data_IF_318353165843
#
_entry.id   IF_318353165843
#
_cell.length_a   1.000
_cell.length_b   1.000
_cell.length_c   1.000
_cell.angle_alpha   90.00
_cell.angle_beta   90.00
_cell.angle_gamma   90.00
#
_symmetry.space_group_name_H-M   'P 1'
#
loop_
_entity.id
_entity.type
_entity.pdbx_description
1 polymer ?
#
# COMPACT_ATOMS: atom_id res chain seq x y z
N UNK A 1 -45.36 -40.92 -8.55
CA UNK A 1 -43.69 -41.44 -9.03
C UNK A 1 -43.05 -40.46 -10.09
N UNK A 2 -42.89 -38.86 -8.87
CA UNK A 2 -41.88 -38.14 -9.83
C UNK A 2 -41.22 -37.06 -8.52
N UNK A 3 -40.07 -37.83 -7.60
CA UNK A 3 -39.59 -37.53 -7.04
C UNK A 3 -38.29 -37.84 -7.56
N UNK A 4 -37.33 -36.76 -7.86
CA UNK A 4 -35.78 -36.75 -7.88
C UNK A 4 -35.48 -36.04 -8.80
N UNK A 5 -34.78 -35.06 -8.35
CA UNK A 5 -33.28 -34.30 -9.24
C UNK A 5 -33.46 -33.14 -8.17
N UNK A 6 -32.44 -33.47 -7.61
CA UNK A 6 -31.95 -32.46 -6.11
C UNK A 6 -30.43 -32.41 -6.61
N UNK A 7 -30.24 -31.92 -7.30
CA UNK A 7 -28.63 -30.93 -7.99
C UNK A 7 -27.93 -31.26 -6.69
N UNK A 8 -26.83 -32.24 -6.80
CA UNK A 8 -26.05 -32.34 -5.65
C UNK A 8 -24.96 -31.37 -6.19
N UNK A 9 -25.10 -30.30 -4.91
CA UNK A 9 -23.97 -29.05 -5.31
C UNK A 9 -22.40 -29.96 -5.23
N UNK A 10 -21.55 -29.99 -6.09
CA UNK A 10 -20.10 -30.43 -6.29
C UNK A 10 -19.62 -29.71 -4.78
N UNK A 11 -19.24 -30.47 -4.07
CA UNK A 11 -18.27 -30.11 -2.93
C UNK A 11 -16.80 -29.97 -3.35
N UNK A 12 -16.92 -29.99 -4.61
CA UNK A 12 -15.13 -29.74 -4.94
C UNK A 12 -15.43 -28.19 -5.38
N UNK A 13 -16.00 -27.42 -5.57
CA UNK A 13 -15.89 -26.07 -6.17
C UNK A 13 -15.59 -25.40 -4.70
N UNK A 14 -15.59 -25.40 -3.81
CA UNK A 14 -15.55 -24.66 -2.27
C UNK A 14 -14.34 -24.43 -1.54
N UNK A 15 -13.69 -25.73 -1.57
CA UNK A 15 -12.53 -26.30 -1.01
C UNK A 15 -11.37 -25.07 -1.63
N UNK A 16 -11.07 -24.83 -2.98
CA UNK A 16 -10.36 -24.36 -4.10
C UNK A 16 -10.73 -22.94 -3.99
N UNK A 17 -12.16 -22.35 -4.13
CA UNK A 17 -12.00 -20.79 -3.47
C UNK A 17 -10.91 -20.12 -1.81
N UNK A 18 -11.90 -21.14 -0.96
CA UNK A 18 -11.04 -20.69 0.08
C UNK A 18 -9.67 -20.60 0.06
N UNK A 19 -8.82 -21.93 -0.81
CA UNK A 19 -7.07 -22.18 -0.69
C UNK A 19 -6.97 -20.55 -1.47
N UNK A 20 -7.60 -20.31 -2.71
CA UNK A 20 -7.51 -19.10 -3.30
C UNK A 20 -7.47 -17.68 -2.51
N UNK A 21 -8.58 -18.05 -1.72
CA UNK A 21 -8.93 -16.39 -0.80
C UNK A 21 -7.82 -16.40 -0.10
N UNK A 22 -7.39 -17.83 0.84
CA UNK A 22 -6.06 -17.17 1.74
C UNK A 22 -5.34 -16.87 1.08
N UNK A 23 -4.47 -18.09 -0.12
CA UNK A 23 -3.13 -17.40 -1.08
C UNK A 23 -3.18 -15.87 -1.25
N UNK A 24 -4.80 -15.61 -1.31
CA UNK A 24 -4.80 -13.87 -1.80
C UNK A 24 -4.76 -12.80 -0.86
N UNK A 25 -4.63 -13.66 0.34
CA UNK A 25 -4.72 -12.84 1.54
C UNK A 25 -5.86 -12.63 2.28
N UNK A 26 -6.92 -12.88 1.86
CA UNK A 26 -8.40 -12.74 2.30
C UNK A 26 -9.11 -13.72 2.87
N UNK A 27 -8.07 -14.58 3.47
CA UNK A 27 -8.81 -16.11 4.45
C UNK A 27 -7.96 -16.11 5.73
N UNK A 28 -8.09 -15.78 6.86
CA UNK A 28 -7.93 -15.81 8.00
C UNK A 28 -6.90 -17.53 7.80
N UNK A 29 -5.45 -17.34 8.20
CA UNK A 29 -5.02 -18.67 8.95
C UNK A 29 -5.87 -18.93 9.93
N UNK A 30 -5.87 -19.84 10.80
CA UNK A 30 -6.60 -20.25 12.21
C UNK A 30 -6.52 -19.68 13.48
N UNK A 31 -5.08 -18.08 13.39
CA UNK A 31 -5.49 -17.62 14.21
C UNK A 31 -4.88 -16.38 13.35
N UNK A 32 -5.95 -15.10 13.74
CA UNK A 32 -5.46 -13.72 13.48
C UNK A 32 -4.31 -13.19 13.93
N UNK A 33 -3.45 -11.98 13.87
CA UNK A 33 -2.31 -11.47 14.45
C UNK A 33 -2.87 -10.16 15.52
N UNK A 34 -2.62 -10.43 16.11
CA UNK A 34 -3.07 -9.21 17.10
C UNK A 34 -2.53 -7.79 16.89
N UNK A 35 -3.35 -7.14 16.83
CA UNK A 35 -2.79 -5.54 17.01
C UNK A 35 -3.81 -4.63 18.19
N UNK A 36 -3.32 -3.05 17.85
CA UNK A 36 -3.84 -2.05 19.31
C UNK A 36 -4.47 -1.47 18.36
N UNK A 37 -4.44 -1.49 17.12
CA UNK A 37 -4.93 -0.53 16.09
C UNK A 37 -4.64 -0.08 14.79
N UNK A 38 -5.26 0.47 13.89
CA UNK A 38 -4.54 0.81 12.31
C UNK A 38 -4.76 2.08 12.56
N UNK A 39 -2.98 2.46 11.78
CA UNK A 39 -3.06 3.56 11.36
C UNK A 39 -2.95 4.15 9.61
N UNK A 40 -2.92 5.15 9.58
CA UNK A 40 -2.52 5.97 8.37
C UNK A 40 -1.71 6.73 8.13
N UNK A 41 -1.05 6.70 7.26
CA UNK A 41 0.15 7.83 6.43
C UNK A 41 0.52 8.15 5.18
N UNK A 42 0.12 9.46 4.83
CA UNK A 42 0.31 9.77 3.55
C UNK A 42 1.35 11.43 3.31
N UNK A 43 1.34 11.07 2.11
CA UNK A 43 1.91 12.69 1.50
C UNK A 43 3.35 12.99 2.28
N UNK A 44 4.02 12.23 2.73
CA UNK A 44 5.57 12.65 3.44
C UNK A 44 6.96 12.38 2.69
N UNK A 45 6.67 12.62 1.68
CA UNK A 45 7.93 13.22 0.73
C UNK A 45 9.33 12.54 1.09
N UNK A 46 9.85 11.20 1.06
CA UNK A 46 10.48 10.51 1.73
C UNK A 46 12.32 10.77 1.37
N UNK A 47 12.01 11.63 0.09
CA UNK A 47 13.39 12.41 -0.38
C UNK A 47 13.66 13.64 0.47
N UNK A 48 13.07 14.67 0.78
CA UNK A 48 13.01 15.34 1.87
C UNK A 48 13.97 15.08 3.32
N UNK A 49 15.17 15.98 3.75
CA UNK A 49 15.03 15.63 5.51
C UNK A 49 14.48 16.32 6.73
N UNK A 50 13.77 17.47 6.03
CA UNK A 50 12.58 17.33 6.89
C UNK A 50 11.69 16.63 6.95
N UNK A 51 11.35 15.36 6.13
CA UNK A 51 10.23 14.90 6.24
C UNK A 51 10.95 13.18 6.46
N UNK A 52 12.23 13.48 6.29
CA UNK A 52 13.10 11.86 7.59
C UNK A 52 13.18 12.18 8.55
N UNK A 53 13.10 13.53 9.22
CA UNK A 53 13.16 13.96 10.56
C UNK A 53 11.82 14.04 10.68
N UNK A 54 10.63 14.33 10.54
CA UNK A 54 9.72 13.91 10.42
C UNK A 54 9.15 12.76 11.12
N UNK A 55 9.27 11.87 10.43
CA UNK A 55 9.02 10.07 10.33
C UNK A 55 10.09 9.70 11.60
N UNK A 56 11.62 10.24 11.81
CA UNK A 56 12.31 9.72 12.59
C UNK A 56 11.53 10.30 13.87
N UNK A 57 10.71 11.62 14.29
CA UNK A 57 10.30 12.19 15.25
C UNK A 57 8.80 11.70 15.40
N UNK A 58 8.30 10.83 14.68
CA UNK A 58 7.32 9.81 14.84
C UNK A 58 7.20 9.02 15.78
N UNK A 59 8.36 8.31 15.34
CA UNK A 59 8.95 7.07 15.92
C UNK A 59 10.41 7.07 16.59
N UNK A 60 10.78 8.59 17.76
CA UNK A 60 11.65 8.61 18.59
C UNK A 60 10.49 8.40 19.93
N UNK A 61 11.36 7.51 20.81
CA UNK A 61 10.13 7.31 22.52
C UNK A 61 10.27 9.30 22.47
N UNK A 62 9.03 9.73 22.66
CA UNK A 62 8.51 10.76 22.91
C UNK A 62 9.56 11.31 24.49
N UNK A 63 10.36 12.19 24.44
CA UNK A 63 10.77 13.65 25.75
C UNK A 63 9.53 13.93 26.08
N UNK A 64 9.79 13.85 27.85
CA UNK A 64 7.95 13.70 28.39
C UNK A 64 7.39 15.08 28.31
N UNK A 65 7.52 15.99 27.27
CA UNK A 65 7.02 17.43 27.04
C UNK A 65 6.16 17.53 25.51
N UNK A 66 6.23 16.51 25.14
CA UNK A 66 5.50 16.82 23.92
C UNK A 66 4.35 16.06 23.80
N UNK A 67 3.06 16.03 24.41
CA UNK A 67 1.74 15.61 23.98
C UNK A 67 1.20 15.30 22.72
N UNK A 68 2.00 14.66 21.72
CA UNK A 68 1.56 13.85 20.78
C UNK A 68 1.39 12.64 21.20
N UNK A 69 0.36 12.38 22.20
CA UNK A 69 0.23 11.43 22.79
C UNK A 69 -0.40 9.71 22.04
N UNK A 70 -0.30 10.04 21.05
CA UNK A 70 -0.72 8.87 20.48
C UNK A 70 -0.23 7.94 19.59
N UNK A 71 1.43 8.06 18.99
CA UNK A 71 2.72 6.82 18.94
C UNK A 71 3.05 6.47 19.60
N UNK A 72 3.45 6.32 20.89
CA UNK A 72 3.91 5.58 21.57
C UNK A 72 3.28 4.57 21.59
N UNK A 73 2.13 3.74 21.35
CA UNK A 73 0.92 2.86 21.09
C UNK A 73 1.38 1.73 20.12
N UNK A 74 2.00 2.51 19.24
CA UNK A 74 2.02 1.57 17.81
C UNK A 74 2.31 0.48 17.65
N UNK A 75 3.77 0.24 18.97
CA UNK A 75 4.38 -1.14 18.31
C UNK A 75 3.91 -2.44 18.53
N UNK A 76 2.62 -2.24 18.45
CA UNK A 76 2.07 -3.76 18.37
C UNK A 76 0.33 -3.20 17.64
N UNK A 77 0.76 -2.22 16.16
CA UNK A 77 -0.35 -1.53 15.45
C UNK A 77 0.23 -1.93 14.06
N UNK A 78 -0.76 -2.00 12.93
CA UNK A 78 -0.70 -2.00 11.76
C UNK A 78 -0.61 -0.41 11.34
N UNK A 79 0.59 0.19 10.43
CA UNK A 79 0.75 1.17 9.47
C UNK A 79 0.00 1.11 8.06
N UNK A 80 -1.07 1.77 7.50
CA UNK A 80 -1.18 1.72 6.49
C UNK A 80 -0.14 3.21 5.46
N UNK A 81 0.55 2.74 4.73
CA UNK A 81 1.00 4.01 4.00
C UNK A 81 0.62 4.01 2.71
N UNK A 82 -0.06 4.85 2.66
CA UNK A 82 -1.05 5.43 1.68
C UNK A 82 -0.65 6.59 0.07
N UNK A 83 0.62 5.89 -0.47
CA UNK A 83 1.15 6.89 -1.71
C UNK A 83 1.79 7.95 -1.16
N UNK A 84 2.66 8.77 -1.85
CA UNK A 84 2.72 10.66 -1.52
C UNK A 84 4.57 10.80 -1.39
N UNK A 85 5.20 9.40 -0.98
CA UNK A 85 5.98 9.54 -0.39
C UNK A 85 7.25 10.13 -1.17
N UNK A 86 7.16 10.08 -2.67
CA UNK A 86 8.40 10.37 -3.08
C UNK A 86 9.62 9.54 -3.36
N UNK A 87 10.47 10.06 -3.89
CA UNK A 87 11.97 9.53 -3.70
C UNK A 87 12.43 8.20 -4.78
N UNK A 88 13.37 7.90 -4.46
CA UNK A 88 13.43 6.91 -5.23
C UNK A 88 13.63 5.27 -4.40
N UNK A 89 13.29 4.36 -4.96
CA UNK A 89 13.24 2.76 -4.07
C UNK A 89 13.95 2.86 -2.63
N UNK A 90 15.21 3.48 -3.01
CA UNK A 90 16.12 3.53 -1.95
C UNK A 90 15.63 4.21 -0.53
N UNK A 91 15.08 5.42 -1.05
CA UNK A 91 14.34 6.39 0.08
C UNK A 91 13.31 6.01 0.81
N UNK A 92 12.40 5.12 -0.09
CA UNK A 92 11.03 4.67 0.45
C UNK A 92 11.44 3.18 1.27
N UNK A 93 13.23 2.13 1.07
CA UNK A 93 13.31 1.53 1.96
C UNK A 93 13.98 1.97 2.97
N UNK A 94 14.40 2.91 3.58
CA UNK A 94 15.07 3.80 4.22
C UNK A 94 13.81 4.37 5.53
N UNK A 95 12.94 4.95 4.56
CA UNK A 95 11.48 5.38 5.01
C UNK A 95 11.06 3.68 6.07
N UNK A 96 10.89 2.80 5.57
CA UNK A 96 10.32 1.87 6.18
C UNK A 96 11.07 1.21 7.08
N UNK A 97 12.36 0.90 6.93
CA UNK A 97 13.24 0.99 7.89
C UNK A 97 12.86 1.58 9.19
N UNK A 98 13.07 2.74 8.80
CA UNK A 98 13.01 3.63 10.52
C UNK A 98 10.92 3.51 10.67
N UNK A 99 10.35 2.97 9.93
CA UNK A 99 8.99 3.23 10.66
C UNK A 99 8.87 1.98 10.99
N UNK A 100 9.84 0.77 10.67
CA UNK A 100 9.41 -0.97 11.34
C UNK A 100 9.81 -0.79 12.55
N UNK A 101 10.73 0.06 12.76
CA UNK A 101 11.36 -0.10 14.53
C UNK A 101 10.03 0.37 15.57
N UNK A 102 8.80 0.30 14.91
CA UNK A 102 7.56 1.17 16.25
C UNK A 102 6.67 0.31 15.59
N UNK A 103 6.14 -0.13 14.10
CA UNK A 103 5.28 -0.58 13.85
C UNK A 103 5.67 -2.06 13.58
N UNK A 104 4.17 -3.20 13.64
CA UNK A 104 4.50 -4.18 13.87
C UNK A 104 4.13 -4.72 12.53
N UNK A 105 3.21 -3.99 11.66
CA UNK A 105 3.10 -4.27 10.21
C UNK A 105 3.02 -3.23 9.34
N UNK A 106 3.42 -3.38 8.14
CA UNK A 106 3.61 -1.77 7.36
C UNK A 106 2.65 -2.20 6.18
N UNK A 107 1.59 -1.56 6.04
CA UNK A 107 1.09 -1.81 4.25
C UNK A 107 1.10 -0.44 3.45
N UNK A 108 1.74 -0.85 1.96
CA UNK A 108 2.62 0.25 1.89
C UNK A 108 1.57 0.00 -0.24
N UNK A 109 0.70 1.26 -0.04
CA UNK A 109 -0.22 1.31 -1.75
C UNK A 109 0.78 2.25 -2.59
N UNK A 110 1.43 1.96 -3.44
CA UNK A 110 2.25 3.38 -4.12
C UNK A 110 1.03 4.58 -4.75
N UNK A 111 1.11 5.36 -4.44
CA UNK A 111 0.52 6.76 -5.25
C UNK A 111 1.44 7.06 -6.26
N UNK A 112 1.00 8.27 -6.81
CA UNK A 112 1.82 9.07 -8.19
C UNK A 112 3.29 9.40 -7.97
N UNK A 113 3.51 9.84 -7.50
CA UNK A 113 4.85 9.95 -6.79
C UNK A 113 5.78 8.77 -6.70
N UNK A 114 5.21 7.71 -6.41
CA UNK A 114 5.76 6.66 -6.27
C UNK A 114 6.00 5.36 -7.81
N UNK A 115 4.81 6.21 -8.54
CA UNK A 115 4.57 5.38 -9.78
C UNK A 115 5.07 6.73 -10.89
N UNK A 116 5.77 7.69 -10.69
CA UNK A 116 6.39 8.46 -11.46
C UNK A 116 7.68 7.64 -12.33
N UNK A 117 8.43 7.24 -13.55
CA UNK A 117 9.11 6.84 -13.69
C UNK A 117 10.41 7.92 -13.95
N UNK A 118 10.18 9.51 -14.57
CA UNK A 118 11.02 9.64 -14.86
C UNK A 118 12.00 10.80 -13.51
N UNK A 119 10.86 10.38 -12.32
CA UNK A 119 11.58 10.66 -11.16
C UNK A 119 12.64 9.83 -10.81
N UNK A 120 12.65 8.89 -11.52
CA UNK A 120 13.64 7.93 -10.79
C UNK A 120 15.18 8.16 -11.69
N UNK A 121 16.60 8.12 -10.91
CA UNK A 121 17.78 7.84 -11.45
C UNK A 121 17.93 6.96 -12.19
N UNK A 122 17.68 5.56 -11.70
CA UNK A 122 18.34 4.61 -12.64
C UNK A 122 17.16 4.67 -14.11
N UNK A 123 15.87 5.21 -13.95
CA UNK A 123 15.42 5.16 -15.47
C UNK A 123 16.04 6.11 -16.50
N UNK A 124 16.74 7.55 -16.02
CA UNK A 124 16.85 8.51 -17.04
C UNK A 124 18.37 7.85 -17.16
N UNK A 125 19.23 7.49 -16.10
CA UNK A 125 20.89 7.17 -16.14
C UNK A 125 20.99 5.53 -17.37
N UNK A 126 19.73 4.86 -17.29
CA UNK A 126 20.64 3.35 -17.61
C UNK A 126 19.91 3.50 -19.46
N UNK A 127 20.86 2.86 -20.08
CA UNK A 127 19.78 2.33 -21.04
C UNK A 127 18.73 1.61 -21.42
N UNK A 128 18.23 1.71 -22.60
CA UNK A 128 16.67 1.12 -21.94
C UNK A 128 16.06 -0.23 -21.88
N UNK A 129 17.14 -1.18 -22.38
CA UNK A 129 17.30 -2.66 -22.32
C UNK A 129 17.60 -2.89 -20.88
N UNK A 130 18.61 -2.32 -19.78
CA UNK A 130 19.17 -2.47 -19.00
C UNK A 130 18.05 -1.16 -17.40
N UNK A 131 16.69 -0.66 -17.81
CA UNK A 131 15.72 0.04 -17.27
C UNK A 131 15.29 -1.32 -16.26
N UNK A 132 14.54 -1.46 -15.11
CA UNK A 132 13.97 -2.41 -13.94
C UNK A 132 12.47 -2.07 -14.53
N UNK A 133 12.19 -1.20 -15.33
CA UNK A 133 10.92 -1.01 -15.39
C UNK A 133 10.50 -0.18 -17.16
N UNK A 134 9.83 0.07 -17.51
CA UNK A 134 9.60 0.69 -18.63
C UNK A 134 8.72 1.77 -18.82
N UNK A 135 7.48 1.84 -18.04
CA UNK A 135 6.24 2.45 -17.75
C UNK A 135 5.98 2.32 -16.08
N UNK A 136 4.50 3.38 -15.86
CA UNK A 136 4.43 3.41 -14.74
C UNK A 136 3.74 1.89 -13.74
N UNK A 137 2.68 1.19 -14.40
CA UNK A 137 2.30 -0.12 -14.95
C UNK A 137 3.15 -0.86 -14.19
N UNK A 138 4.62 -1.37 -14.83
CA UNK A 138 5.74 -2.11 -14.83
C UNK A 138 6.27 -1.80 -13.56
N UNK A 139 6.43 -0.69 -13.53
CA UNK A 139 7.02 -0.04 -11.97
C UNK A 139 5.84 -0.37 -10.78
N UNK A 140 4.71 -0.32 -10.98
CA UNK A 140 3.65 -0.79 -9.63
C UNK A 140 3.73 -2.15 -9.20
N UNK A 141 4.11 -2.99 -10.93
CA UNK A 141 4.23 -4.28 -10.47
C UNK A 141 5.21 -5.19 -9.78
N UNK A 142 6.22 -4.09 -10.34
CA UNK A 142 8.14 -4.34 -9.15
C UNK A 142 7.59 -3.89 -8.10
N UNK A 143 7.20 -2.81 -7.45
CA UNK A 143 7.14 -1.97 -6.24
C UNK A 143 5.98 -2.93 -5.43
N UNK A 144 5.05 -3.66 -6.07
CA UNK A 144 4.19 -4.23 -5.34
C UNK A 144 5.04 -6.02 -5.41
N UNK A 145 5.17 -6.43 -5.93
CA UNK A 145 5.98 -7.82 -5.77
C UNK A 145 7.03 -8.27 -5.30
N UNK A 146 8.18 -6.96 -5.73
CA UNK A 146 9.98 -7.52 -5.82
C UNK A 146 9.85 -6.75 -4.47
N UNK A 147 9.85 -5.39 -4.15
CA UNK A 147 10.47 -3.62 -3.56
C UNK A 147 9.60 -4.63 -2.58
N UNK A 148 8.58 -4.35 -2.36
CA UNK A 148 7.47 -4.79 -0.81
C UNK A 148 7.86 -5.67 0.07
N UNK A 149 8.50 -6.96 -0.65
CA UNK A 149 9.20 -7.95 -0.25
C UNK A 149 10.35 -7.79 0.35
N UNK A 150 11.21 -7.43 -0.81
CA UNK A 150 12.56 -6.48 -0.20
C UNK A 150 12.68 -5.73 1.48
N UNK A 151 11.74 -4.81 0.96
CA UNK A 151 11.41 -3.53 2.20
C UNK A 151 10.62 -3.99 3.43
N UNK A 152 10.39 -5.32 3.55
CA UNK A 152 9.29 -5.81 4.76
C UNK A 152 8.35 -5.12 4.91
N UNK A 153 7.75 -4.90 4.19
CA UNK A 153 5.95 -4.47 3.78
C UNK A 153 4.99 -5.30 3.05
N UNK A 154 3.75 -5.19 3.54
CA UNK A 154 2.93 -6.09 3.07
C UNK A 154 1.93 -4.88 2.05
N UNK A 155 2.16 -5.85 0.66
CA UNK A 155 1.06 -4.82 -0.32
C UNK A 155 -0.39 -5.88 -0.65
N UNK A 156 -0.51 -7.01 0.04
CA UNK A 156 -1.62 -7.60 -0.03
C UNK A 156 -2.88 -7.22 0.82
N UNK A 157 -3.94 -8.10 0.89
CA UNK A 157 -5.01 -7.96 1.65
C UNK A 157 -3.98 -9.29 3.22
N UNK A 158 -4.62 -8.63 3.82
CA UNK A 158 -4.21 -9.08 5.36
C UNK A 158 -5.31 -8.86 6.71
N UNK A 159 -5.75 -9.92 7.26
CA UNK A 159 -6.91 -9.56 8.25
C UNK A 159 -5.94 -9.75 9.85
N UNK A 160 -6.84 -9.08 10.95
CA UNK A 160 -5.52 -8.59 12.04
C UNK A 160 -7.22 -9.06 13.03
N UNK A 161 -6.94 -9.36 14.45
CA UNK A 161 -7.50 -9.38 15.65
C UNK A 161 -7.22 -7.96 16.10
N UNK A 162 -8.30 -7.08 16.22
CA UNK A 162 -8.09 -5.88 16.86
C UNK A 162 -9.20 -5.89 17.90
N UNK A 163 -9.01 -6.30 19.43
CA UNK A 163 -9.81 -6.28 20.53
C UNK A 163 -10.77 -6.82 20.56
N UNK A 164 -10.40 -8.63 19.70
CA UNK A 164 -11.77 -9.12 19.36
C UNK A 164 -12.65 -8.62 18.08
N UNK A 165 -12.58 -7.96 17.46
CA UNK A 165 -12.79 -8.05 15.98
C UNK A 165 -12.01 -7.82 15.10
N UNK A 166 -12.69 -8.55 13.90
CA UNK A 166 -11.44 -9.08 12.94
C UNK A 166 -11.78 -7.84 11.96
N UNK A 167 -10.33 -7.49 11.69
CA UNK A 167 -9.93 -6.14 10.91
C UNK A 167 -9.55 -6.28 9.73
N UNK A 168 -9.76 -6.27 8.26
CA UNK A 168 -9.27 -5.91 7.57
C UNK A 168 -8.78 -4.87 6.75
N UNK A 169 -7.10 -4.74 6.26
CA UNK A 169 -6.72 -4.05 5.74
C UNK A 169 -6.05 -4.50 4.36
N UNK A 170 -6.79 -3.96 3.58
CA UNK A 170 -6.86 -3.82 1.84
C UNK A 170 -6.05 -3.05 0.97
N UNK A 171 -4.55 -3.31 0.62
CA UNK A 171 -4.15 -2.22 -0.33
C UNK A 171 -5.23 -2.42 -1.45
N UNK A 172 -5.60 -1.50 -2.05
CA UNK A 172 -5.94 -1.23 -3.32
C UNK A 172 -5.45 0.20 -4.33
N UNK A 173 -4.93 -0.66 -5.31
CA UNK A 173 -4.41 0.31 -6.34
C UNK A 173 -5.48 0.65 -7.55
N UNK A 174 -5.53 1.59 -7.28
CA UNK A 174 -6.24 2.54 -8.79
C UNK A 174 -5.61 3.25 -9.31
N UNK A 175 -5.31 2.82 -10.42
CA UNK A 175 -4.19 3.51 -11.58
C UNK A 175 -5.49 4.08 -12.06
N UNK A 176 -5.60 5.20 -12.34
CA UNK A 176 -6.86 6.05 -13.66
C UNK A 176 -5.33 7.26 -14.19
N UNK A 177 -4.81 6.93 -14.94
CA UNK A 177 -4.77 7.49 -16.17
C UNK A 177 -3.89 6.98 -17.15
N UNK A 178 -4.27 7.17 -18.28
CA UNK A 178 -3.35 7.68 -19.74
C UNK A 178 -1.71 8.11 -19.54
N UNK A 179 -2.21 9.02 -18.84
CA UNK A 179 -1.22 10.56 -18.99
C UNK A 179 0.05 10.64 -18.27
N UNK A 180 0.08 9.68 -17.27
CA UNK A 180 1.54 9.68 -16.15
C UNK A 180 2.85 9.68 -17.02
N UNK A 181 2.59 8.42 -18.25
CA UNK A 181 3.94 8.32 -18.48
C UNK A 181 4.05 9.08 -19.99
N UNK A 182 2.94 9.62 -20.73
CA UNK A 182 3.06 10.44 -21.68
C UNK A 182 2.47 11.90 -21.75
N UNK A 183 2.93 12.37 -20.70
CA UNK A 183 2.14 14.02 -20.79
C UNK A 183 3.94 14.54 -20.28
N UNK A 184 3.97 15.89 -20.94
CA UNK A 184 5.10 16.73 -20.73
C UNK A 184 4.98 17.47 -19.11
N UNK A 185 6.53 17.29 -18.63
CA UNK A 185 6.03 17.90 -17.36
C UNK A 185 5.37 19.64 -17.36
N UNK A 186 4.27 19.61 -16.76
CA UNK A 186 4.04 21.08 -16.43
C UNK A 186 4.76 21.70 -15.47
N UNK A 187 5.40 22.79 -16.76
CA UNK A 187 6.32 24.04 -16.11
C UNK A 187 5.72 24.90 -15.03
N UNK A 188 6.47 25.45 -13.77
CA UNK A 188 6.45 26.21 -12.80
C UNK A 188 5.16 27.56 -12.79
N UNK A 189 4.76 27.50 -14.13
CA UNK A 189 3.74 28.46 -14.31
C UNK A 189 2.40 27.95 -14.81
N UNK A 190 1.96 26.55 -14.56
CA UNK A 190 0.87 25.75 -14.40
C UNK A 190 -0.54 25.69 -13.76
N UNK A 191 -1.47 27.10 -13.87
CA UNK A 191 -2.22 26.60 -13.62
C UNK A 191 -2.99 25.34 -12.93
N UNK A 192 -3.11 24.94 -11.57
CA UNK A 192 -3.58 23.54 -10.74
C UNK A 192 -4.82 23.35 -11.99
N UNK A 193 -4.47 21.89 -12.04
CA UNK A 193 -6.02 21.36 -12.59
C UNK A 193 -7.17 21.71 -11.90
N UNK A 194 -8.13 22.49 -12.12
CA UNK A 194 -9.45 22.77 -11.65
C UNK A 194 -9.88 21.29 -11.19
N UNK A 195 -10.62 21.55 -9.51
CA UNK A 195 -10.77 19.96 -9.07
C UNK A 195 -12.02 19.21 -9.91
N UNK A 196 -11.17 18.46 -10.74
CA UNK A 196 -12.13 17.35 -11.16
C UNK A 196 -13.15 16.68 -10.26
N UNK A 197 -14.53 17.17 -10.74
CA UNK A 197 -15.41 16.61 -9.59
C UNK A 197 -14.89 14.78 -9.12
N UNK A 198 -14.65 14.64 -7.99
CA UNK A 198 -14.04 13.16 -7.27
C UNK A 198 -14.09 12.22 -8.21
N UNK A 199 -13.56 11.40 -8.49
CA UNK A 199 -13.45 10.74 -9.82
C UNK A 199 -14.17 9.16 -9.05
N UNK A 200 -15.63 9.16 -10.00
CA UNK A 200 -16.73 8.21 -9.84
C UNK A 200 -16.62 7.03 -9.72
N UNK A 201 -14.88 6.89 -10.10
CA UNK A 201 -14.65 5.40 -10.24
C UNK A 201 -14.73 4.43 -8.75
N UNK A 202 -15.08 4.57 -7.62
CA UNK A 202 -14.52 3.91 -6.69
C UNK A 202 -16.37 3.75 -6.36
N UNK A 203 -17.09 4.48 -6.73
CA UNK A 203 -18.63 4.57 -6.47
C UNK A 203 -19.30 2.99 -7.12
N UNK A 204 -18.66 2.29 -7.85
CA UNK A 204 -19.22 0.98 -8.26
C UNK A 204 -17.62 -0.22 -8.12
N UNK A 205 -17.22 0.21 -6.97
CA UNK A 205 -16.58 -1.24 -6.40
C UNK A 205 -17.42 -1.42 -5.20
N UNK A 206 -17.90 -2.93 -5.30
CA UNK A 206 -18.70 -3.56 -4.86
C UNK A 206 -17.72 -4.43 -3.95
N UNK A 207 -17.68 -4.89 -2.73
CA UNK A 207 -16.75 -5.91 -2.16
C UNK A 207 -17.36 -7.04 -2.50
N UNK A 208 -16.42 -8.04 -3.15
CA UNK A 208 -16.95 -9.81 -3.24
C UNK A 208 -18.10 -10.20 -1.75
N UNK A 209 -18.92 -10.67 -1.90
CA UNK A 209 -20.09 -11.29 -0.65
C UNK A 209 -18.94 -12.69 -0.59
#
# INVERSE_FOLDING_TARGET
DDLDDAEVADEGSTTNKLEEARDAGFAPAHELPKIDGVYCFSDADCGEKGSQTFIRRLTLPGDKKQEMGSLNRISQSALIVAGGFGGSPNDLHTCFQIMSTRVSDIHFVPGALELHIKSDADFNDLPDDERRYHNSLEKAKYLMSSFCKYAGVTATPKAYDCGGEAVWVVPILSHCAPSFDAEPDVGDSASGVEAIKASRDFVNCVWPK
#
